data_IF_530084552135
#
_entry.id   IF_530084552135
#
_cell.length_a   1.000
_cell.length_b   1.000
_cell.length_c   1.000
_cell.angle_alpha   90.00
_cell.angle_beta   90.00
_cell.angle_gamma   90.00
#
_symmetry.space_group_name_H-M   'P 1'
#
loop_
_entity.id
_entity.type
_entity.pdbx_description
1 polymer ?
#
# COMPACT_ATOMS: atom_id res chain seq x y z
N UNK A 1 -36.79 -11.07 8.97
CA UNK A 1 -35.96 -10.98 7.69
C UNK A 1 -35.74 -9.25 7.42
N UNK A 2 -34.00 -9.31 7.88
CA UNK A 2 -33.62 -7.79 7.29
C UNK A 2 -31.92 -8.27 6.63
N UNK A 3 -32.54 -7.98 5.55
CA UNK A 3 -31.02 -8.10 4.48
C UNK A 3 -30.73 -6.44 4.38
N UNK A 4 -29.51 -6.44 5.31
CA UNK A 4 -28.60 -4.94 5.76
C UNK A 4 -27.70 -5.29 4.39
N UNK A 5 -28.13 -5.05 2.99
CA UNK A 5 -27.02 -5.15 2.32
C UNK A 5 -25.94 -3.47 2.56
N UNK A 6 -25.29 -3.74 3.13
CA UNK A 6 -23.68 -2.63 3.38
C UNK A 6 -23.17 -2.59 2.19
N UNK A 7 -23.70 -1.43 1.36
CA UNK A 7 -22.77 -0.95 0.43
C UNK A 7 -21.47 -1.17 0.64
N UNK A 8 -20.61 -1.35 -0.08
CA UNK A 8 -18.94 -1.25 0.34
C UNK A 8 -18.60 0.03 0.42
N UNK A 9 -18.27 0.56 1.38
CA UNK A 9 -17.72 2.40 1.74
C UNK A 9 -16.20 2.50 0.57
N UNK A 10 -16.52 2.58 -1.03
CA UNK A 10 -15.73 2.48 -1.60
C UNK A 10 -15.06 4.32 -1.65
N UNK A 11 -14.76 4.88 -0.84
CA UNK A 11 -14.10 6.07 -1.40
C UNK A 11 -13.45 6.72 0.25
N UNK A 12 -13.23 6.23 1.26
CA UNK A 12 -11.88 6.71 2.25
C UNK A 12 -10.67 6.95 2.09
N UNK A 13 -10.00 6.33 0.61
CA UNK A 13 -8.96 6.29 0.61
C UNK A 13 -8.33 6.80 -0.44
N UNK A 14 -8.72 8.02 -1.43
CA UNK A 14 -8.33 8.66 -2.01
C UNK A 14 -7.64 10.32 -1.54
N UNK A 15 -7.12 10.13 -0.18
CA UNK A 15 -6.75 11.35 0.04
C UNK A 15 -5.61 11.83 -0.14
N UNK A 16 -5.38 13.01 -0.08
CA UNK A 16 -4.32 13.70 -0.56
C UNK A 16 -4.03 14.33 0.62
N UNK A 17 -2.61 14.58 1.20
CA UNK A 17 -1.15 14.02 -0.25
C UNK A 17 -1.43 12.67 0.16
N UNK A 18 -0.77 11.73 -1.02
CA UNK A 18 -0.71 10.36 -1.24
C UNK A 18 0.52 9.77 -0.37
N UNK A 19 1.79 10.75 -0.33
CA UNK A 19 2.81 10.68 0.63
C UNK A 19 3.06 11.60 1.23
N UNK A 20 3.35 11.20 2.71
CA UNK A 20 3.44 12.19 3.75
C UNK A 20 4.49 13.73 3.03
N UNK A 21 3.85 14.44 2.98
CA UNK A 21 5.40 15.92 3.34
C UNK A 21 6.86 15.60 3.78
N UNK A 22 7.77 15.88 3.48
CA UNK A 22 8.91 15.90 4.02
C UNK A 22 9.39 14.46 4.70
N UNK A 23 8.56 13.46 4.30
CA UNK A 23 8.97 12.23 4.83
C UNK A 23 10.36 11.62 4.33
N UNK A 24 10.91 11.77 3.10
CA UNK A 24 12.34 12.12 2.21
C UNK A 24 13.28 12.73 3.03
N UNK A 25 13.09 13.83 3.46
CA UNK A 25 13.91 15.23 4.44
C UNK A 25 14.13 14.85 6.06
N UNK A 26 13.34 14.01 6.42
CA UNK A 26 13.90 13.35 7.58
C UNK A 26 14.35 12.30 7.78
N UNK A 27 13.92 11.34 6.73
CA UNK A 27 14.74 10.09 5.85
C UNK A 27 16.32 10.93 5.57
N UNK A 28 16.18 11.51 4.79
CA UNK A 28 18.20 12.37 4.70
C UNK A 28 18.87 12.92 6.30
N UNK A 29 17.83 13.63 7.16
CA UNK A 29 18.44 13.93 8.10
C UNK A 29 18.67 12.98 8.88
N UNK A 30 18.12 11.62 9.20
CA UNK A 30 18.85 10.73 10.13
C UNK A 30 19.78 9.61 9.62
N UNK A 31 19.85 9.65 7.85
CA UNK A 31 20.78 8.28 7.93
C UNK A 31 21.90 9.20 6.55
N UNK A 32 21.77 10.36 6.40
CA UNK A 32 22.14 11.47 5.31
C UNK A 32 21.44 10.78 3.67
N UNK A 33 22.07 12.06 2.98
CA UNK A 33 21.28 11.96 1.70
C UNK A 33 21.59 10.33 0.40
N UNK A 34 22.65 9.80 0.81
CA UNK A 34 23.19 8.68 0.10
C UNK A 34 22.56 7.47 0.67
N UNK A 35 22.76 7.23 1.94
CA UNK A 35 21.91 6.26 2.86
C UNK A 35 20.17 6.54 2.78
N UNK A 36 19.82 7.50 2.53
CA UNK A 36 18.37 7.84 2.40
C UNK A 36 17.55 7.34 0.71
N UNK A 37 19.32 7.71 0.00
CA UNK A 37 18.27 7.30 -1.71
C UNK A 37 18.67 6.08 -2.08
N UNK A 38 19.66 5.14 -1.40
CA UNK A 38 20.03 3.42 -1.37
C UNK A 38 18.71 2.90 -0.31
N UNK A 39 18.41 2.80 0.57
CA UNK A 39 17.22 3.04 1.28
C UNK A 39 15.71 2.85 0.74
N UNK A 40 15.49 3.79 0.12
CA UNK A 40 14.15 4.48 -0.94
C UNK A 40 14.36 3.46 -2.15
N UNK A 41 15.02 3.43 -2.62
CA UNK A 41 15.05 2.60 -3.51
C UNK A 41 15.32 1.20 -3.69
N UNK A 42 15.64 0.43 -2.70
CA UNK A 42 15.63 -1.08 -2.00
C UNK A 42 13.95 -0.69 -2.12
N UNK A 43 13.27 0.13 -1.20
CA UNK A 43 11.81 0.31 -0.70
C UNK A 43 11.23 0.33 -1.77
N UNK A 44 11.54 1.53 -2.84
CA UNK A 44 10.65 1.12 -4.47
C UNK A 44 10.54 -0.17 -5.00
N UNK A 45 11.96 -0.74 -4.97
CA UNK A 45 11.69 -1.87 -5.76
C UNK A 45 10.86 -3.55 -4.98
N UNK A 46 11.34 -3.08 -3.78
CA UNK A 46 10.25 -4.36 -2.72
C UNK A 46 9.01 -4.12 -2.80
N UNK A 47 8.60 -3.08 -3.10
CA UNK A 47 7.33 -2.25 -3.10
C UNK A 47 6.60 -2.28 -4.24
N UNK A 48 7.26 -2.48 -5.66
CA UNK A 48 6.84 -2.88 -6.85
C UNK A 48 6.77 -4.49 -6.84
N UNK A 49 7.32 -5.53 -6.43
CA UNK A 49 7.52 -6.44 -6.43
C UNK A 49 6.37 -7.50 -5.51
N UNK A 50 6.31 -6.37 -4.44
CA UNK A 50 5.04 -7.04 -3.56
C UNK A 50 3.49 -6.67 -4.27
N UNK A 51 3.67 -5.62 -4.89
CA UNK A 51 2.38 -5.57 -6.16
C UNK A 51 2.21 -6.35 -7.01
N UNK A 52 3.10 -6.81 -7.73
CA UNK A 52 2.96 -7.85 -8.50
C UNK A 52 2.77 -8.74 -7.69
N UNK A 53 3.31 -9.64 -6.54
CA UNK A 53 2.75 -11.03 -5.99
C UNK A 53 1.60 -10.87 -5.69
N UNK A 54 1.24 -10.02 -5.62
CA UNK A 54 -0.32 -9.95 -5.47
C UNK A 54 -1.20 -10.33 -6.45
N UNK A 55 -0.68 -9.75 -7.63
CA UNK A 55 -1.71 -10.52 -9.02
C UNK A 55 -1.81 -11.75 -9.01
N UNK A 56 -0.50 -12.29 -8.86
CA UNK A 56 -0.47 -13.91 -8.84
C UNK A 56 -0.75 -14.67 -7.62
N UNK A 57 -1.53 -14.21 -6.79
CA UNK A 57 -2.11 -14.62 -5.97
C UNK A 57 -3.72 -14.78 -6.29
N UNK A 58 -4.44 -15.97 -6.44
CA UNK A 58 -5.85 -16.33 -5.57
C UNK A 58 -6.15 -16.27 -4.59
N UNK A 59 -7.21 -15.60 -4.33
CA UNK A 59 -7.44 -15.01 -2.85
C UNK A 59 -8.04 -16.44 -2.15
N UNK A 60 -8.88 -16.74 -2.86
CA UNK A 60 -9.36 -18.15 -2.35
C UNK A 60 -8.39 -19.30 -1.68
N UNK A 61 -6.94 -19.30 -2.28
CA UNK A 61 -6.32 -20.27 -1.93
C UNK A 61 -5.48 -19.63 -0.73
N UNK A 62 -5.05 -18.25 -0.92
CA UNK A 62 -4.05 -17.98 -0.61
C UNK A 62 -4.31 -16.89 0.80
N UNK A 63 -5.68 -16.82 1.48
CA UNK A 63 -5.90 -15.45 2.32
C UNK A 63 -4.75 -15.14 3.72
N UNK A 64 -4.44 -16.49 3.96
CA UNK A 64 -3.39 -16.16 5.03
C UNK A 64 -1.94 -15.43 4.43
N UNK A 65 -1.74 -16.12 3.23
CA UNK A 65 -0.50 -15.32 2.44
C UNK A 65 -0.27 -13.71 2.15
N UNK A 66 -1.69 -13.42 1.46
CA UNK A 66 -2.04 -11.89 1.33
C UNK A 66 -1.83 -11.14 2.48
N UNK A 67 -2.50 -11.78 3.98
CA UNK A 67 -2.90 -11.02 4.87
C UNK A 67 -1.13 -10.51 5.59
N UNK A 68 -0.38 -11.93 5.26
CA UNK A 68 1.06 -11.25 5.65
C UNK A 68 1.58 -10.18 4.62
N UNK A 69 1.87 -10.42 3.77
CA UNK A 69 2.50 -9.43 2.63
C UNK A 69 1.96 -8.36 2.92
N UNK A 70 0.61 -8.08 2.91
CA UNK A 70 -0.25 -6.69 3.47
C UNK A 70 0.48 -6.10 4.17
N UNK A 71 0.40 -6.71 5.80
CA UNK A 71 0.55 -6.58 6.96
C UNK A 71 2.08 -5.60 6.65
N UNK A 72 3.46 -6.60 6.00
CA UNK A 72 4.33 -6.39 5.96
C UNK A 72 5.02 -4.96 5.23
N UNK A 73 3.85 -5.17 4.06
CA UNK A 73 4.00 -3.46 2.92
C UNK A 73 3.06 -2.01 4.20
N UNK A 74 2.13 -2.77 4.81
CA UNK A 74 1.68 -1.77 5.25
C UNK A 74 3.27 -1.07 6.54
N UNK A 75 3.52 -1.85 7.02
CA UNK A 75 4.98 -1.39 8.03
C UNK A 75 5.23 -0.45 6.82
N UNK A 76 6.28 -1.17 5.99
CA UNK A 76 7.45 -0.55 4.94
C UNK A 76 6.31 1.07 4.51
N UNK A 77 5.54 0.81 4.30
CA UNK A 77 5.04 2.00 3.41
C UNK A 77 4.67 3.38 4.39
N UNK A 78 4.33 2.50 5.54
CA UNK A 78 4.33 3.76 7.17
C UNK A 78 5.49 4.50 7.12
N UNK A 79 6.71 3.55 7.02
CA UNK A 79 8.00 4.41 7.25
C UNK A 79 8.49 5.34 6.21
N UNK A 80 8.05 5.22 5.15
CA UNK A 80 8.50 5.66 3.87
C UNK A 80 7.64 7.03 3.56
N UNK A 81 6.46 7.04 4.08
CA UNK A 81 5.22 8.26 4.71
C UNK A 81 4.20 8.09 3.44
N UNK A 82 4.06 6.56 3.04
CA UNK A 82 2.98 6.42 1.70
C UNK A 82 2.09 6.14 2.67
N UNK A 83 1.61 7.18 2.85
CA UNK A 83 0.03 7.02 4.34
C UNK A 83 -1.02 6.44 3.55
N UNK A 84 -1.25 6.64 1.90
CA UNK A 84 -2.08 5.73 1.01
C UNK A 84 -2.17 4.69 0.98
N UNK A 85 -1.10 4.04 0.53
CA UNK A 85 -0.78 2.97 0.68
C UNK A 85 -0.58 1.85 1.76
N UNK A 86 -0.06 2.47 2.83
CA UNK A 86 -0.07 1.85 4.31
C UNK A 86 -1.64 1.80 4.57
N UNK A 87 -2.75 2.59 4.65
CA UNK A 87 -3.85 2.79 4.78
C UNK A 87 -4.57 1.82 3.61
N UNK A 88 -4.59 1.12 2.86
CA UNK A 88 -4.73 -0.03 1.48
C UNK A 88 -4.27 -1.10 1.65
N UNK A 89 -2.70 -1.04 2.53
CA UNK A 89 -2.36 -2.36 2.62
C UNK A 89 -3.25 -2.33 3.79
N UNK A 90 -3.87 -1.54 5.05
CA UNK A 90 -3.86 -2.17 6.40
C UNK A 90 -5.38 -2.76 6.00
N UNK A 91 -6.36 -2.35 5.03
CA UNK A 91 -7.31 -2.84 4.49
C UNK A 91 -7.18 -4.25 3.78
N UNK A 92 -6.24 -4.23 3.15
CA UNK A 92 -6.01 -5.34 2.81
C UNK A 92 -5.98 -7.20 3.30
N UNK A 93 -4.92 -6.49 4.65
CA UNK A 93 -4.41 -7.25 5.80
C UNK A 93 -5.61 -7.67 6.43
N UNK A 94 -6.63 -6.83 6.63
CA UNK A 94 -7.81 -7.41 7.85
C UNK A 94 -8.66 -7.82 6.53
N UNK A 95 -9.28 -7.54 5.75
CA UNK A 95 -10.69 -8.10 4.64
C UNK A 95 -9.49 -9.25 3.63
N UNK A 96 -8.67 -9.52 3.88
CA UNK A 96 -8.19 -11.22 3.22
C UNK A 96 -9.55 -11.99 2.94
N UNK A 97 -9.92 -12.61 4.44
CA UNK A 97 -10.52 -13.56 4.31
C UNK A 97 -12.34 -13.80 3.89
N UNK A 98 -12.59 -12.30 3.93
CA UNK A 98 -14.01 -12.22 3.56
C UNK A 98 -14.12 -11.43 2.15
N UNK A 99 -13.76 -10.37 1.77
CA UNK A 99 -12.81 -10.05 0.12
C UNK A 99 -13.95 -10.80 -0.57
N UNK A 100 -14.35 -10.53 -1.66
CA UNK A 100 -14.60 -11.03 -3.18
C UNK A 100 -13.38 -11.23 -3.57
N UNK A 101 -13.34 -12.32 -5.38
CA UNK A 101 -12.37 -11.85 -5.79
C UNK A 101 -12.47 -10.59 -6.91
N UNK A 102 -13.50 -9.64 -7.28
CA UNK A 102 -13.44 -8.77 -7.45
C UNK A 102 -13.15 -7.54 -6.96
N UNK A 103 -13.86 -7.68 -5.54
CA UNK A 103 -13.49 -6.30 -4.47
C UNK A 103 -11.66 -6.29 -3.91
N UNK A 104 -11.01 -7.52 -4.26
CA UNK A 104 -9.45 -8.24 -4.49
C UNK A 104 -9.00 -7.28 -5.43
N UNK A 105 -9.38 -7.78 -6.46
CA UNK A 105 -8.62 -6.87 -7.93
C UNK A 105 -9.09 -5.41 -7.79
N UNK A 106 -10.24 -4.63 -7.00
CA UNK A 106 -10.23 -3.04 -7.34
C UNK A 106 -9.44 -2.65 -6.38
N UNK A 107 -8.95 -3.65 -5.38
CA UNK A 107 -8.06 -3.05 -4.02
C UNK A 107 -6.62 -2.93 -4.47
N UNK A 108 -6.22 -3.77 -4.91
CA UNK A 108 -4.98 -4.31 -5.90
C UNK A 108 -4.67 -2.96 -6.52
N UNK A 109 -5.59 -2.70 -7.61
CA UNK A 109 -5.68 -1.21 -8.43
C UNK A 109 -5.43 -0.36 -7.71
N UNK A 110 -6.39 -0.09 -6.86
CA UNK A 110 -6.26 1.11 -5.67
C UNK A 110 -5.12 1.37 -5.30
N UNK A 111 -4.28 0.23 -4.59
CA UNK A 111 -3.10 0.42 -4.26
C UNK A 111 -2.13 0.96 -5.36
N UNK A 112 -1.60 0.24 -6.51
CA UNK A 112 -0.85 0.52 -7.36
C UNK A 112 -1.43 2.42 -7.93
N UNK A 113 -2.39 2.64 -7.99
CA UNK A 113 -2.81 4.21 -8.28
C UNK A 113 -2.32 5.18 -6.72
N UNK A 114 -2.19 4.56 -5.47
CA UNK A 114 -1.52 5.37 -4.70
C UNK A 114 -0.26 5.00 -4.32
N UNK A 115 0.40 3.94 -4.89
CA UNK A 115 1.79 4.02 -5.08
C UNK A 115 2.12 4.87 -6.53
N UNK A 116 1.99 4.85 -7.08
CA UNK A 116 1.72 5.17 -8.21
C UNK A 116 1.87 7.41 -7.69
N UNK A 117 0.17 7.42 -7.32
CA UNK A 117 0.65 9.07 -6.67
C UNK A 117 1.57 9.27 -5.92
N UNK A 118 2.17 8.71 -4.68
CA UNK A 118 3.10 8.80 -3.97
C UNK A 118 4.56 9.12 -4.25
N UNK A 119 4.84 8.17 -5.41
CA UNK A 119 5.60 8.25 -6.15
C UNK A 119 6.13 9.58 -6.57
N UNK A 120 4.87 10.41 -7.36
CA UNK A 120 4.90 11.55 -8.13
C UNK A 120 5.19 12.39 -7.17
N UNK A 121 5.13 12.50 -6.14
CA UNK A 121 5.26 12.93 -4.91
C UNK A 121 6.84 12.89 -4.42
N UNK A 122 7.25 12.39 -4.36
CA UNK A 122 8.81 12.25 -4.34
C UNK A 122 9.67 13.10 -4.86
N UNK A 123 10.70 14.31 -3.87
CA UNK A 123 11.47 14.82 -4.60
C UNK A 123 12.18 14.84 -5.84
N UNK A 124 12.08 15.20 -6.80
CA UNK A 124 13.08 15.11 -7.98
C UNK A 124 14.54 16.19 -7.90
N UNK A 125 15.86 14.45 -7.22
CA UNK A 125 16.61 14.36 -6.79
C UNK A 125 17.50 13.53 -7.58
#
# INVERSE_FOLDING_TARGET
>A
MFDVTVAPVQGTFDFEPAREPGAYAALVHEIGEDGAGEVRAVFWSETCARLQLFRTLSLGQHHGKIAREAHSLKSAAGTFGYVRLAALALRLEKTAETLGETEFRDLLDRMDAAYAAARAQEPQG
#
